data_IF_889939643850
#
_entry.id   IF_889939643850
#
_cell.length_a   1.000
_cell.length_b   1.000
_cell.length_c   1.000
_cell.angle_alpha   90.00
_cell.angle_beta   90.00
_cell.angle_gamma   90.00
#
_symmetry.space_group_name_H-M   'P 1'
#
loop_
_entity.id
_entity.type
_entity.pdbx_description
1 polymer ?
#
# COMPACT_ATOMS: atom_id res chain seq x y z
N UNK A 1 -14.26 1.17 -16.52
CA UNK A 1 -14.51 2.16 -15.82
C UNK A 1 -13.48 2.27 -14.31
N UNK A 2 -12.19 2.94 -14.25
CA UNK A 2 -11.92 2.59 -12.98
C UNK A 2 -11.70 4.14 -12.33
N UNK A 3 -12.13 4.10 -11.27
CA UNK A 3 -12.58 5.00 -9.75
C UNK A 3 -11.70 5.05 -8.72
N UNK A 4 -10.75 5.86 -8.17
CA UNK A 4 -10.41 5.63 -7.02
C UNK A 4 -10.20 7.32 -6.12
N UNK A 5 -9.81 7.19 -5.14
CA UNK A 5 -9.41 8.36 -4.04
C UNK A 5 -8.31 7.77 -3.69
N UNK A 6 -7.39 9.01 -3.87
CA UNK A 6 -5.72 9.30 -3.37
C UNK A 6 -6.05 9.96 -2.29
N UNK A 7 -5.13 9.97 -1.68
CA UNK A 7 -4.53 11.25 -0.48
C UNK A 7 -3.64 10.76 0.28
N UNK A 8 -2.70 11.73 0.40
CA UNK A 8 -1.80 11.98 0.76
C UNK A 8 -1.70 12.93 1.87
N UNK A 9 -1.29 12.33 3.29
CA UNK A 9 -0.56 13.89 4.20
C UNK A 9 0.83 12.88 4.73
N UNK A 10 1.28 14.12 5.30
CA UNK A 10 2.78 14.17 5.60
C UNK A 10 2.73 15.51 6.73
N UNK A 11 3.07 14.85 7.97
CA UNK A 11 2.69 15.70 9.55
C UNK A 11 4.38 15.37 9.92
N UNK A 12 4.80 16.58 10.09
CA UNK A 12 6.22 16.91 10.89
C UNK A 12 5.52 16.77 11.82
N UNK A 13 5.18 15.65 13.17
CA UNK A 13 5.50 16.06 13.94
C UNK A 13 6.32 16.41 15.19
N UNK A 14 7.36 16.43 14.78
CA UNK A 14 8.44 17.33 15.59
C UNK A 14 9.43 17.75 14.16
N UNK A 15 10.58 18.67 14.95
CA UNK A 15 11.74 19.40 14.39
C UNK A 15 12.18 17.98 13.58
N UNK A 16 12.65 16.35 14.29
CA UNK A 16 13.20 15.19 14.13
C UNK A 16 12.75 14.05 14.06
N UNK A 17 10.91 14.26 13.93
CA UNK A 17 10.24 12.91 13.76
C UNK A 17 9.45 13.55 12.12
N UNK A 18 9.56 12.97 11.44
CA UNK A 18 8.44 13.02 10.07
C UNK A 18 7.42 12.11 9.66
N UNK A 19 6.20 12.14 10.14
CA UNK A 19 5.47 11.00 9.49
C UNK A 19 4.87 11.20 8.26
N UNK A 20 4.63 9.83 7.05
CA UNK A 20 3.97 10.05 5.84
C UNK A 20 3.29 9.36 5.56
N UNK A 21 1.82 9.55 5.40
CA UNK A 21 1.06 9.02 4.49
C UNK A 21 0.50 8.95 3.25
N UNK A 22 0.49 7.57 2.83
CA UNK A 22 -0.02 8.02 1.43
C UNK A 22 -1.21 6.53 1.30
N UNK A 23 -2.55 7.07 1.24
CA UNK A 23 -3.51 6.16 0.75
C UNK A 23 -4.30 6.42 -0.45
N UNK A 24 -4.47 5.15 -1.05
CA UNK A 24 -5.36 4.76 -2.04
C UNK A 24 -6.87 3.91 -1.56
N UNK A 25 -7.78 4.51 -2.23
CA UNK A 25 -8.77 3.37 -1.75
C UNK A 25 -9.32 3.61 -3.72
N UNK A 26 -9.53 2.43 -4.14
CA UNK A 26 -10.66 1.81 -5.56
C UNK A 26 -12.34 1.75 -4.94
N UNK A 27 -12.57 2.78 -5.63
CA UNK A 27 -14.69 2.96 -5.49
C UNK A 27 -14.65 1.96 -6.53
N UNK A 28 -14.44 1.81 -7.90
CA UNK A 28 -14.51 1.09 -9.01
C UNK A 28 -13.65 0.56 -9.75
N UNK A 29 -13.54 -0.66 -9.87
CA UNK A 29 -12.78 -0.91 -11.16
C UNK A 29 -13.59 -2.48 -11.93
N UNK A 30 -14.31 -2.21 -12.62
CA UNK A 30 -15.21 -3.09 -13.32
C UNK A 30 -15.13 -2.73 -15.04
N UNK A 31 -14.66 -3.26 -15.68
CA UNK A 31 -15.51 -3.46 -17.26
C UNK A 31 -17.22 -3.26 -17.52
N UNK A 32 -17.09 -2.23 -18.22
CA UNK A 32 -18.63 -2.08 -18.25
C UNK A 32 -19.49 -2.58 -19.12
N UNK A 33 -18.59 -3.56 -20.32
CA UNK A 33 -19.53 -4.77 -21.13
C UNK A 33 -20.19 -5.85 -20.61
N UNK A 34 -19.06 -6.59 -19.70
CA UNK A 34 -18.91 -7.60 -18.65
C UNK A 34 -19.38 -7.64 -17.53
N UNK A 35 -18.68 -6.29 -16.88
CA UNK A 35 -19.26 -6.62 -15.23
C UNK A 35 -18.15 -6.96 -14.90
N UNK A 36 -17.02 -7.52 -15.07
CA UNK A 36 -15.80 -7.71 -14.80
C UNK A 36 -14.61 -7.05 -14.13
N UNK A 37 -13.97 -7.60 -13.07
CA UNK A 37 -13.22 -6.56 -12.90
C UNK A 37 -11.99 -6.44 -13.78
N UNK A 38 -11.44 -5.39 -13.75
CA UNK A 38 -10.38 -4.89 -14.97
C UNK A 38 -9.08 -5.41 -14.62
N UNK A 39 -8.38 -5.52 -13.23
CA UNK A 39 -7.28 -6.14 -12.63
C UNK A 39 -7.66 -6.65 -11.03
N UNK A 40 -7.04 -7.14 -10.84
CA UNK A 40 -6.91 -7.94 -8.95
C UNK A 40 -6.05 -7.02 -8.52
N UNK A 41 -6.84 -6.13 -7.75
CA UNK A 41 -5.97 -5.19 -7.05
C UNK A 41 -6.94 -5.07 -5.55
N UNK A 42 -5.72 -4.65 -4.58
CA UNK A 42 -6.32 -3.90 -3.21
C UNK A 42 -7.29 -3.24 -3.39
N UNK A 43 -8.57 -3.34 -2.61
CA UNK A 43 -9.69 -2.35 -2.51
C UNK A 43 -9.01 -1.35 -1.76
N UNK A 44 -8.27 -0.97 -1.10
CA UNK A 44 -7.21 0.19 -0.57
C UNK A 44 -5.82 -0.58 -0.69
N UNK A 45 -4.84 0.37 -0.58
CA UNK A 45 -3.48 0.45 0.03
C UNK A 45 -3.10 1.78 0.96
N UNK A 46 -2.92 1.26 2.33
CA UNK A 46 -2.11 2.50 2.85
C UNK A 46 -0.45 2.48 3.30
N UNK A 47 0.75 3.67 3.01
CA UNK A 47 1.76 3.15 2.70
C UNK A 47 2.01 4.34 4.43
N UNK A 48 2.46 4.00 5.31
CA UNK A 48 3.35 5.03 6.57
C UNK A 48 4.45 4.45 6.67
N UNK A 49 5.28 6.02 6.78
CA UNK A 49 6.95 5.32 6.72
C UNK A 49 6.73 7.12 7.71
N UNK A 50 7.17 6.35 9.18
CA UNK A 50 7.56 7.07 10.50
C UNK A 50 8.91 7.47 10.03
N UNK A 51 10.02 8.71 9.76
CA UNK A 51 11.31 9.05 9.76
C UNK A 51 11.60 9.62 11.06
N UNK A 52 12.45 9.40 11.64
CA UNK A 52 13.33 9.55 12.71
C UNK A 52 14.45 9.81 12.74
N UNK A 53 15.01 11.16 12.99
CA UNK A 53 16.46 11.59 13.31
C UNK A 53 16.67 11.78 14.77
N UNK A 54 17.07 10.37 14.86
CA UNK A 54 17.48 10.42 16.37
C UNK A 54 18.67 11.10 16.84
N UNK A 55 19.63 11.24 15.86
CA UNK A 55 20.74 12.14 16.08
C UNK A 55 21.55 12.38 14.75
N UNK A 56 22.66 13.60 14.67
CA UNK A 56 22.74 14.17 13.23
C UNK A 56 23.48 12.94 12.57
N UNK A 57 23.85 11.43 13.00
CA UNK A 57 24.78 10.47 12.40
C UNK A 57 23.41 9.53 12.47
N UNK A 58 22.87 9.31 13.40
CA UNK A 58 21.37 8.54 13.61
C UNK A 58 20.14 8.49 12.69
N UNK A 59 19.35 7.59 12.06
CA UNK A 59 18.14 7.98 11.85
C UNK A 59 17.61 6.51 11.64
N UNK A 60 16.42 6.21 12.09
CA UNK A 60 15.53 5.42 12.22
C UNK A 60 14.45 5.31 11.04
N UNK A 61 13.77 4.43 10.90
CA UNK A 61 12.65 4.55 9.37
C UNK A 61 12.13 3.12 10.17
N UNK A 62 10.52 3.52 10.50
CA UNK A 62 9.70 2.28 10.07
C UNK A 62 8.58 2.76 8.67
N UNK A 63 8.24 1.74 8.36
CA UNK A 63 7.73 1.50 7.42
C UNK A 63 6.10 0.44 7.59
N UNK A 64 5.02 0.88 7.34
CA UNK A 64 4.13 0.21 7.55
C UNK A 64 3.07 0.45 6.37
N UNK A 65 2.88 -1.25 5.70
CA UNK A 65 1.60 -0.77 4.72
C UNK A 65 0.76 -1.73 4.61
N UNK A 66 -0.64 -1.85 4.55
CA UNK A 66 -2.14 -2.25 4.55
C UNK A 66 -2.17 -2.41 3.37
N UNK A 67 -2.64 -4.16 3.04
CA UNK A 67 -3.31 -4.04 1.81
C UNK A 67 -4.13 -4.40 2.37
N UNK A 68 -5.53 -4.00 1.43
CA UNK A 68 -7.24 -4.43 2.07
C UNK A 68 -7.76 -5.53 1.11
N UNK A 69 -8.54 -6.25 1.34
CA UNK A 69 -8.96 -7.05 0.76
C UNK A 69 -8.93 -7.16 -1.08
N UNK A 70 -8.52 -8.60 -1.60
CA UNK A 70 -8.28 -8.53 -2.78
C UNK A 70 -9.23 -9.82 -3.23
N UNK A 71 -9.96 -9.23 -3.79
CA UNK A 71 -11.12 -10.18 -5.07
C UNK A 71 -10.92 -10.93 -6.09
N UNK A 72 -10.79 -12.33 -6.26
CA UNK A 72 -10.30 -12.54 -7.68
C UNK A 72 -11.74 -12.66 -8.58
N UNK A 73 -11.54 -12.48 -9.99
CA UNK A 73 -12.17 -12.12 -11.46
C UNK A 73 -13.41 -12.98 -11.33
N UNK A 74 -14.56 -12.26 -11.61
CA UNK A 74 -15.75 -12.61 -11.24
C UNK A 74 -15.82 -13.92 -12.15
N UNK A 75 -15.48 -13.98 -13.76
CA UNK A 75 -15.71 -14.49 -14.36
C UNK A 75 -14.37 -15.39 -15.05
N UNK A 76 -14.64 -16.43 -15.72
CA UNK A 76 -12.80 -17.14 -15.91
C UNK A 76 -12.78 -16.70 -17.31
N UNK A 77 -11.89 -17.19 -18.33
CA UNK A 77 -11.49 -16.89 -19.78
C UNK A 77 -12.87 -17.11 -21.11
N UNK A 78 -13.77 -18.11 -20.59
CA UNK A 78 -14.91 -18.30 -21.02
C UNK A 78 -16.32 -17.47 -20.95
N UNK A 79 -15.67 -16.66 -19.73
CA UNK A 79 -17.07 -15.62 -19.47
C UNK A 79 -18.07 -16.41 -18.45
N UNK A 80 -17.62 -17.53 -17.89
CA UNK A 80 -18.49 -18.17 -16.85
C UNK A 80 -18.07 -18.25 -15.08
N UNK A 81 -18.67 -17.84 -14.32
CA UNK A 81 -18.80 -17.67 -13.21
C UNK A 81 -16.94 -18.45 -12.80
N UNK A 82 -16.32 -17.63 -12.17
CA UNK A 82 -15.33 -18.77 -11.70
C UNK A 82 -15.63 -19.35 -10.76
N UNK A 83 -15.17 -21.05 -10.18
CA UNK A 83 -15.63 -22.22 -9.15
C UNK A 83 -14.54 -22.45 -8.12
N UNK A 84 -14.32 -23.38 -7.05
CA UNK A 84 -13.88 -23.36 -6.36
C UNK A 84 -12.45 -22.65 -5.81
N UNK A 85 -11.71 -22.96 -5.67
CA UNK A 85 -10.49 -21.95 -5.47
C UNK A 85 -10.23 -20.96 -6.37
N UNK A 86 -10.92 -20.73 -7.29
CA UNK A 86 -10.51 -19.68 -8.10
C UNK A 86 -11.47 -18.48 -7.45
N UNK A 87 -12.06 -18.74 -6.28
CA UNK A 87 -12.90 -17.64 -5.58
C UNK A 87 -12.49 -17.42 -4.42
N UNK A 88 -11.34 -17.49 -4.10
CA UNK A 88 -10.42 -17.34 -2.86
C UNK A 88 -9.99 -15.99 -3.04
N UNK A 89 -10.29 -15.06 -2.06
CA UNK A 89 -10.08 -14.27 -1.60
C UNK A 89 -8.82 -13.96 -0.44
N UNK A 90 -8.32 -12.94 -1.03
CA UNK A 90 -7.05 -12.35 -0.03
C UNK A 90 -7.61 -11.33 0.97
N UNK A 91 -7.82 -11.96 2.29
CA UNK A 91 -7.63 -10.98 3.72
C UNK A 91 -6.50 -10.60 3.82
N UNK A 92 -7.51 -8.81 3.85
CA UNK A 92 -6.02 -7.67 4.57
C UNK A 92 -4.81 -8.16 5.15
N UNK A 93 -3.62 -7.97 4.67
CA UNK A 93 -2.55 -8.16 5.63
C UNK A 93 -1.82 -6.87 5.64
N UNK A 94 -0.94 -6.60 6.46
CA UNK A 94 0.02 -5.48 6.09
C UNK A 94 1.65 -5.91 6.76
N UNK A 95 2.44 -5.40 6.18
CA UNK A 95 3.92 -5.55 6.07
C UNK A 95 4.16 -4.58 6.73
N UNK A 96 4.93 -4.37 8.19
CA UNK A 96 6.06 -3.90 8.46
C UNK A 96 7.34 -4.42 8.21
N UNK A 97 7.85 -2.79 8.63
CA UNK A 97 9.38 -2.80 8.34
C UNK A 97 9.70 -1.64 9.13
N UNK A 98 11.63 -2.25 9.28
CA UNK A 98 11.60 -1.49 10.33
C UNK A 98 13.74 -1.28 9.88
N UNK A 99 13.99 -0.33 9.81
CA UNK A 99 15.58 -0.04 9.35
C UNK A 99 15.57 1.42 10.01
N UNK A 100 17.71 1.29 10.21
CA UNK A 100 18.34 1.88 11.07
C UNK A 100 19.38 2.48 10.22
N UNK A 101 19.80 3.72 10.48
CA UNK A 101 21.37 4.08 9.43
C UNK A 101 21.98 4.98 10.48
N UNK A 102 23.22 4.75 10.26
CA UNK A 102 24.44 4.33 11.20
C UNK A 102 25.77 5.33 10.74
N UNK A 103 25.61 6.80 10.38
CA UNK A 103 26.64 7.28 9.42
C UNK A 103 28.23 7.22 10.27
N UNK A 104 28.83 5.98 10.64
CA UNK A 104 29.77 6.24 11.70
C UNK A 104 31.03 7.15 10.99
N UNK A 105 31.55 7.04 9.89
CA UNK A 105 32.46 8.73 9.23
C UNK A 105 31.93 9.57 8.22
N UNK A 106 32.20 10.84 8.56
CA UNK A 106 31.93 11.82 7.75
C UNK A 106 33.08 11.53 6.58
N UNK A 107 32.66 10.38 5.36
CA UNK A 107 33.50 10.73 4.31
C UNK A 107 32.99 11.30 3.14
N UNK A 108 33.63 12.97 3.34
CA UNK A 108 33.47 13.99 2.58
C UNK A 108 34.47 13.56 0.91
N UNK A 109 33.51 13.33 0.31
CA UNK A 109 34.20 12.88 -1.06
C UNK A 109 35.27 14.35 -1.04
#
# INVERSE_FOLDING_TARGET
MVEGLEGSLNVPVSDTINWTNNITYMLQSKNKETGDRLSIIPEYTLNSTLSWQVHQDVSLQSTFTWYGKQQPKKYNYKGQPVTGSEKDEVSPYSILGLSATWDVTKTSA
#
